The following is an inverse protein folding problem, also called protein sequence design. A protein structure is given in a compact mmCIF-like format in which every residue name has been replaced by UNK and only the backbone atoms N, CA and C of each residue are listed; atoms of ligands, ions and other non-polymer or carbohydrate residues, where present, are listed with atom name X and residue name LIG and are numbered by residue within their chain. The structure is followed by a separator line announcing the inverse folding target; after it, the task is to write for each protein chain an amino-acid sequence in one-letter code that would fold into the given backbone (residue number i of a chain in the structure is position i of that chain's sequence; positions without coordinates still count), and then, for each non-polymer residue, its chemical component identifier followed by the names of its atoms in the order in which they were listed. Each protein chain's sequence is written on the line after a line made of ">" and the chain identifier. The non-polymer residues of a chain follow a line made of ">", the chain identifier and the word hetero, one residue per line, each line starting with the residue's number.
data_IF_644588721296
#
_entry.id   IF_644588721296
#
_cell.length_a   1.000
_cell.length_b   1.000
_cell.length_c   1.000
_cell.angle_alpha   90.00
_cell.angle_beta   90.00
_cell.angle_gamma   90.00
#
_symmetry.space_group_name_H-M   'P 1'
#
loop_
_entity.id
_entity.type
_entity.pdbx_description
1 polymer ?
#
# COMPACT_ATOMS: atom_id res chain seq x y z
N UNK A 1 -1.51 -4.00 13.50
CA UNK A 1 -0.90 -3.94 12.27
C UNK A 1 -1.56 -3.08 11.21
N UNK A 2 -0.91 -2.35 10.35
CA UNK A 2 -1.10 -1.46 9.47
C UNK A 2 -1.85 -2.18 7.84
N UNK A 3 -3.07 -2.06 7.58
CA UNK A 3 -3.15 -2.59 6.25
C UNK A 3 -3.36 -1.91 5.01
N UNK A 4 -2.48 -1.40 4.32
CA UNK A 4 -2.75 -0.65 3.30
C UNK A 4 -3.64 -0.67 1.97
N UNK A 5 -4.44 0.04 2.04
CA UNK A 5 -5.58 -0.34 0.49
C UNK A 5 -4.36 0.41 -0.57
N UNK A 6 -3.79 -0.32 -1.35
CA UNK A 6 -2.95 0.17 -2.64
C UNK A 6 -4.02 0.59 -3.84
N UNK A 7 -3.13 1.76 -4.62
CA UNK A 7 -3.71 2.42 -5.57
C UNK A 7 -5.26 2.75 -5.60
N UNK A 8 -5.80 3.74 -4.79
CA UNK A 8 -7.33 4.32 -4.94
C UNK A 8 -7.02 5.57 -6.00
N UNK A 9 -6.35 5.86 -6.00
CA UNK A 9 -6.26 6.67 -6.59
C UNK A 9 -6.61 6.20 -8.74
N UNK A 10 -6.25 5.06 -9.06
CA UNK A 10 -6.82 3.88 -10.06
C UNK A 10 -8.65 4.16 -9.98
N UNK A 11 -8.94 3.95 -9.19
CA UNK A 11 -10.88 4.40 -9.17
C UNK A 11 -11.19 5.77 -8.72
N UNK A 12 -11.93 6.18 -10.17
CA UNK A 12 -12.53 7.47 -9.62
C UNK A 12 -13.92 7.41 -8.70
N UNK A 13 -14.32 6.89 -9.16
CA UNK A 13 -15.93 6.38 -7.93
C UNK A 13 -15.56 6.11 -6.30
N UNK A 14 -14.29 5.69 -6.10
CA UNK A 14 -13.97 5.47 -4.42
C UNK A 14 -13.68 7.22 -4.23
N UNK A 15 -12.26 8.11 -5.45
CA UNK A 15 -12.29 9.37 -4.89
C UNK A 15 -13.25 10.12 -4.95
N UNK A 16 -14.19 10.00 -5.78
CA UNK A 16 -15.59 10.79 -5.70
C UNK A 16 -16.68 10.35 -4.64
N UNK A 17 -16.34 9.54 -4.20
CA UNK A 17 -16.92 9.14 -2.77
C UNK A 17 -16.41 9.61 -1.57
N UNK A 18 -14.78 9.76 -1.05
CA UNK A 18 -14.19 10.14 -0.49
C UNK A 18 -14.09 11.89 -0.75
N UNK A 19 -14.03 12.52 -1.62
CA UNK A 19 -14.40 13.97 -1.98
C UNK A 19 -15.70 14.68 -1.81
N UNK A 20 -16.94 13.35 -1.80
CA UNK A 20 -18.29 13.61 -1.61
C UNK A 20 -18.45 13.51 0.41
N UNK A 21 -18.06 12.42 0.88
CA UNK A 21 -17.76 12.46 2.31
C UNK A 21 -17.18 13.25 3.09
N UNK A 22 -16.21 14.31 2.23
CA UNK A 22 -15.54 15.49 3.20
C UNK A 22 -16.22 16.89 3.16
N UNK A 23 -17.12 16.88 2.09
CA UNK A 23 -18.22 18.15 1.20
C UNK A 23 -19.48 18.17 2.19
N UNK A 24 -19.63 17.10 3.32
CA UNK A 24 -20.80 16.87 4.39
C UNK A 24 -21.83 16.97 3.77
N UNK A 25 -23.26 17.11 4.55
CA UNK A 25 -24.56 16.84 4.43
C UNK A 25 -25.42 17.23 3.19
N UNK A 26 -24.68 17.88 2.37
CA UNK A 26 -24.91 18.02 0.76
C UNK A 26 -25.54 17.22 -0.18
N UNK A 27 -24.68 16.13 0.10
CA UNK A 27 -24.52 14.97 -0.57
C UNK A 27 -25.13 13.87 0.12
N UNK A 28 -25.64 14.01 1.36
CA UNK A 28 -25.85 12.75 2.17
C UNK A 28 -27.25 11.97 1.49
N UNK A 29 -27.82 12.03 1.13
CA UNK A 29 -29.11 11.76 0.44
C UNK A 29 -28.51 10.96 -0.89
N UNK A 30 -27.43 11.62 -1.42
CA UNK A 30 -27.11 10.87 -2.93
C UNK A 30 -25.72 9.63 -2.60
N UNK A 31 -25.32 9.94 -1.45
CA UNK A 31 -24.53 8.80 -0.57
C UNK A 31 -25.00 7.87 -0.34
N UNK A 32 -25.92 7.98 0.50
CA UNK A 32 -26.48 6.73 1.18
C UNK A 32 -27.43 5.93 0.03
N UNK A 33 -28.17 6.41 -1.01
CA UNK A 33 -29.02 5.77 -2.21
C UNK A 33 -27.89 5.41 -3.14
N UNK A 34 -26.54 5.85 -3.26
CA UNK A 34 -25.62 5.18 -4.05
C UNK A 34 -24.41 4.19 -3.25
N UNK A 35 -24.11 4.07 -2.22
CA UNK A 35 -23.46 3.36 -1.41
C UNK A 35 -23.98 2.76 -0.14
N UNK A 36 -25.19 3.09 0.37
CA UNK A 36 -25.90 2.37 1.39
C UNK A 36 -25.37 3.41 3.07
N UNK A 37 -26.40 2.91 3.63
CA UNK A 37 -26.19 4.18 4.85
C UNK A 37 -24.98 3.43 5.83
N UNK A 38 -24.44 2.47 5.56
CA UNK A 38 -23.09 1.62 6.29
C UNK A 38 -21.90 2.88 5.41
N UNK A 39 -21.83 3.51 4.90
CA UNK A 39 -21.04 4.26 3.85
C UNK A 39 -20.07 5.23 4.69
N UNK A 40 -18.58 5.01 5.47
CA UNK A 40 -18.27 5.34 5.81
C UNK A 40 -18.37 5.85 7.42
N UNK A 41 -19.46 5.05 8.00
CA UNK A 41 -19.42 5.48 9.19
C UNK A 41 -18.98 4.66 10.16
N UNK A 42 -19.13 5.79 10.89
CA UNK A 42 -17.84 6.52 12.57
C UNK A 42 -18.56 7.75 13.11
N UNK A 43 -18.46 7.83 14.68
CA UNK A 43 -19.22 9.01 15.19
C UNK A 43 -17.43 10.02 14.87
N UNK A 44 -18.04 10.84 14.65
CA UNK A 44 -17.24 12.82 14.88
C UNK A 44 -16.05 12.52 12.75
N UNK A 45 -15.16 13.45 13.42
CA UNK A 45 -14.12 13.80 12.46
C UNK A 45 -13.07 12.91 12.20
N UNK A 46 -13.64 11.64 12.23
CA UNK A 46 -12.59 10.35 12.16
C UNK A 46 -12.50 8.96 11.16
N UNK A 47 -13.53 9.42 9.85
CA UNK A 47 -13.60 7.85 9.14
C UNK A 47 -12.33 7.39 8.27
N UNK A 48 -11.86 8.92 7.47
CA UNK A 48 -10.86 8.91 6.38
C UNK A 48 -9.48 8.58 7.33
N UNK A 49 -9.89 9.00 8.34
CA UNK A 49 -8.03 8.96 9.10
C UNK A 49 -8.16 7.53 10.22
N UNK A 50 -8.83 6.91 10.19
CA UNK A 50 -8.77 5.50 9.71
C UNK A 50 -8.55 4.33 8.59
N UNK A 51 -8.42 4.97 7.39
CA UNK A 51 -7.87 4.48 6.47
C UNK A 51 -6.36 4.45 6.12
N UNK A 52 -5.33 3.61 5.82
CA UNK A 52 -4.17 3.85 5.37
C UNK A 52 -4.01 3.47 3.87
N UNK A 53 -3.28 4.23 3.10
CA UNK A 53 -3.26 4.26 1.61
C UNK A 53 -2.18 3.55 1.05
N UNK A 54 -1.54 3.21 -0.02
CA UNK A 54 -0.22 3.11 -0.38
C UNK A 54 -0.48 3.41 -1.77
N UNK A 55 0.15 4.26 -2.39
CA UNK A 55 0.02 4.95 -3.54
C UNK A 55 1.63 4.97 -4.27
N UNK A 56 1.54 5.15 -5.64
CA UNK A 56 3.06 5.26 -6.27
C UNK A 56 3.01 6.46 -7.21
N UNK A 57 4.04 7.07 -6.55
CA UNK A 57 4.76 8.39 -7.04
C UNK A 57 4.34 8.36 -9.10
N UNK A 58 4.80 7.17 -9.40
CA UNK A 58 5.09 7.00 -10.96
C UNK A 58 3.70 7.29 -11.64
N UNK A 59 2.35 6.95 -10.96
CA UNK A 59 1.41 7.39 -11.12
C UNK A 59 0.44 8.93 -10.70
N UNK A 60 0.78 8.96 -9.34
CA UNK A 60 0.79 10.73 -9.03
C UNK A 60 1.44 11.80 -9.77
N UNK A 61 2.55 11.59 -10.06
CA UNK A 61 3.38 12.87 -10.71
C UNK A 61 2.59 13.02 -12.21
N UNK A 62 1.05 12.23 -12.58
CA UNK A 62 0.81 12.90 -13.50
C UNK A 62 -0.95 13.40 -12.94
N UNK A 63 -1.31 12.92 -11.79
CA UNK A 63 -2.73 13.42 -11.01
C UNK A 63 -1.83 13.27 -9.52
N UNK A 64 -2.03 14.82 -9.39
CA UNK A 64 -1.99 15.60 -8.06
C UNK A 64 -3.25 16.15 -7.12
N UNK A 65 -3.97 15.48 -7.78
CA UNK A 65 -5.69 15.80 -7.21
C UNK A 65 -5.68 15.33 -6.22
N UNK A 66 -5.02 13.63 -6.32
CA UNK A 66 -5.27 12.37 -5.02
C UNK A 66 -4.38 13.79 -3.48
N UNK A 67 -3.69 14.32 -3.93
CA UNK A 67 -2.78 14.67 -2.74
C UNK A 67 -3.35 15.79 -1.30
N UNK A 68 -4.93 16.55 -2.07
CA UNK A 68 -4.85 17.06 -0.60
C UNK A 68 -5.84 16.08 0.33
N UNK A 69 -6.29 14.68 -0.36
CA UNK A 69 -7.20 13.59 0.54
C UNK A 69 -5.70 13.23 1.29
N UNK A 70 -4.57 13.00 0.92
CA UNK A 70 -3.84 12.21 1.69
C UNK A 70 -3.74 13.12 3.67
N UNK A 71 -4.06 14.30 3.86
CA UNK A 71 -3.85 14.46 5.38
C UNK A 71 -5.09 14.43 5.97
N UNK A 72 -6.11 13.23 5.17
CA UNK A 72 -7.18 13.32 6.20
C UNK A 72 -6.86 11.89 6.79
N UNK A 73 -5.85 10.62 5.86
CA UNK A 73 -6.06 9.65 6.15
C UNK A 73 -5.05 8.93 7.63
N UNK A 74 -5.37 8.04 8.10
CA UNK A 74 -3.98 7.43 9.10
C UNK A 74 -3.03 7.48 8.68
N UNK A 75 -2.42 7.01 7.35
CA UNK A 75 -1.20 6.51 7.09
C UNK A 75 -1.13 6.75 5.48
N UNK A 76 0.04 7.28 5.32
CA UNK A 76 0.14 7.31 3.74
C UNK A 76 1.63 6.54 3.36
N UNK A 77 1.64 5.78 2.39
CA UNK A 77 3.13 5.17 2.07
C UNK A 77 3.15 5.89 0.21
N UNK A 78 4.33 5.88 0.06
CA UNK A 78 4.53 6.39 -1.20
C UNK A 78 5.28 5.31 -1.66
N UNK A 79 4.94 4.46 -2.72
CA UNK A 79 5.84 3.45 -3.56
C UNK A 79 6.61 4.70 -4.84
N UNK A 80 8.10 3.95 -5.24
CA UNK A 80 8.85 5.31 -5.59
C UNK A 80 8.14 4.44 -7.59
N UNK A 81 7.15 3.35 -7.78
CA UNK A 81 6.84 3.03 -8.91
C UNK A 81 7.65 2.21 -9.60
N UNK A 82 8.42 1.44 -8.90
CA UNK A 82 9.61 0.82 -9.53
C UNK A 82 9.09 -0.72 -10.49
N UNK A 83 7.94 -0.83 -9.81
CA UNK A 83 7.25 -2.02 -10.68
C UNK A 83 7.00 -1.53 -11.79
N UNK A 84 6.42 -0.83 -12.12
CA UNK A 84 5.93 -0.48 -13.38
C UNK A 84 6.71 -0.37 -14.50
N UNK A 85 8.16 0.10 -14.05
CA UNK A 85 9.13 -0.02 -15.20
C UNK A 85 9.61 -1.55 -15.09
N UNK A 86 9.83 -2.58 -14.25
CA UNK A 86 9.61 -3.62 -14.05
C UNK A 86 8.89 -4.48 -15.07
N UNK A 87 7.41 -3.53 -14.68
CA UNK A 87 6.39 -5.21 -15.49
C UNK A 87 5.94 -4.45 -17.02
N UNK A 88 6.30 -3.08 -17.35
CA UNK A 88 6.03 -2.30 -18.74
C UNK A 88 7.15 -3.00 -19.37
N UNK A 89 6.79 -2.52 -21.15
CA UNK A 89 7.95 -2.61 -21.96
C UNK A 89 8.33 -1.55 -22.20
N UNK A 90 8.81 -0.74 -21.16
CA UNK A 90 9.40 0.94 -21.52
C UNK A 90 10.68 0.39 -21.69
N UNK A 91 10.59 0.32 -23.78
CA UNK A 91 11.78 0.48 -24.41
C UNK A 91 12.73 2.03 -24.01
N UNK A 92 12.62 2.89 -23.76
CA UNK A 92 13.78 4.08 -23.43
C UNK A 92 14.04 3.61 -22.39
N UNK A 93 15.35 3.61 -22.04
CA UNK A 93 16.37 4.24 -20.41
C UNK A 93 15.60 5.34 -19.36
N UNK A 94 15.59 4.43 -18.62
CA UNK A 94 14.91 6.02 -18.02
C UNK A 94 16.31 6.24 -16.78
N UNK A 95 16.19 7.73 -16.79
CA UNK A 95 17.23 8.58 -15.92
C UNK A 95 17.24 8.70 -14.81
N UNK A 96 17.82 7.49 -14.25
CA UNK A 96 17.62 7.53 -12.71
C UNK A 96 17.83 8.45 -11.68
N UNK A 97 18.70 9.41 -11.84
CA UNK A 97 19.20 10.53 -11.08
C UNK A 97 18.22 10.88 -11.24
N UNK A 98 17.70 12.10 -12.53
CA UNK A 98 16.49 12.55 -12.65
C UNK A 98 15.33 12.23 -11.94
N UNK A 99 15.09 10.58 -12.33
CA UNK A 99 13.37 10.20 -11.32
C UNK A 99 13.79 10.67 -9.84
N UNK A 100 15.06 10.12 -9.83
CA UNK A 100 15.38 10.73 -7.81
C UNK A 100 15.28 11.80 -7.89
N UNK A 101 15.59 12.75 -8.11
CA UNK A 101 15.79 14.06 -7.89
C UNK A 101 14.13 14.67 -7.63
N UNK A 102 13.37 14.29 -8.97
CA UNK A 102 11.67 14.82 -9.18
C UNK A 102 11.05 13.81 -8.01
N UNK A 103 11.28 12.70 -8.12
CA UNK A 103 10.74 11.97 -6.36
C UNK A 103 11.46 12.64 -5.23
N UNK A 104 12.09 13.50 -4.81
CA UNK A 104 12.97 14.20 -4.07
C UNK A 104 12.14 15.04 -3.70
N UNK A 105 11.83 15.61 -4.49
CA UNK A 105 11.08 17.60 -4.86
C UNK A 105 9.74 16.74 -4.56
N UNK A 106 9.02 16.13 -4.94
CA UNK A 106 7.50 15.71 -4.54
C UNK A 106 7.61 15.18 -3.52
N UNK A 107 8.21 14.62 -2.70
CA UNK A 107 8.17 14.07 -1.27
C UNK A 107 8.59 15.55 -0.52
N UNK A 108 9.49 16.51 -1.01
CA UNK A 108 9.88 17.37 -0.24
C UNK A 108 8.70 18.59 -0.15
N UNK A 109 8.08 18.40 -1.07
CA UNK A 109 7.02 19.24 -1.74
C UNK A 109 5.38 18.79 -1.17
N UNK A 110 4.86 18.07 -0.75
CA UNK A 110 3.67 17.49 -0.01
C UNK A 110 4.13 16.94 1.19
N UNK A 111 5.66 16.97 1.57
CA UNK A 111 5.64 16.42 3.11
C UNK A 111 5.96 14.95 3.53
N UNK A 112 5.99 14.08 2.39
CA UNK A 112 5.82 13.01 2.42
C UNK A 112 6.48 12.64 3.79
N UNK A 113 5.76 11.07 4.33
CA UNK A 113 6.36 10.76 6.11
C UNK A 113 7.62 9.71 5.43
N UNK A 114 6.41 8.80 4.83
CA UNK A 114 6.76 7.41 4.74
C UNK A 114 6.65 6.87 3.00
N UNK A 115 7.97 6.61 2.42
CA UNK A 115 7.96 6.66 1.24
C UNK A 115 9.27 5.55 0.97
N UNK A 116 9.10 4.83 -0.08
CA UNK A 116 10.11 3.23 -0.27
C UNK A 116 11.26 4.53 -1.11
N UNK A 117 12.09 3.46 -1.18
CA UNK A 117 13.44 3.77 -2.07
C UNK A 117 13.10 3.51 -3.35
N UNK A 118 14.00 3.88 -4.41
CA UNK A 118 13.90 3.03 -5.79
C UNK A 118 14.18 1.63 -5.40
N UNK A 119 13.14 0.53 -5.61
CA UNK A 119 13.34 -0.96 -5.90
C UNK A 119 13.29 -1.40 -7.52
N UNK A 120 14.77 -1.40 -7.71
CA UNK A 120 15.02 -1.65 -8.95
C UNK A 120 16.65 -2.42 -9.43
N UNK A 121 16.60 -3.46 -8.05
CA UNK A 121 17.84 -4.13 -7.88
C UNK A 121 18.20 -4.83 -9.63
N UNK A 122 16.76 -5.54 -10.24
CA UNK A 122 16.66 -6.23 -10.81
C UNK A 122 17.29 -5.52 -12.42
N UNK A 123 17.43 -4.09 -12.11
CA UNK A 123 17.44 -3.35 -13.31
C UNK A 123 18.76 -2.84 -12.85
N UNK A 124 19.57 -2.49 -12.63
CA UNK A 124 20.43 -1.38 -12.07
C UNK A 124 21.81 -2.19 -10.92
N UNK A 125 21.39 -2.71 -10.28
CA UNK A 125 22.23 -3.86 -9.23
C UNK A 125 22.34 -2.84 -7.93
N UNK A 126 22.08 -3.69 -7.21
CA UNK A 126 22.56 -3.06 -5.69
C UNK A 126 22.92 -1.76 -5.32
N UNK A 127 24.43 -1.75 -5.67
CA UNK A 127 25.73 -0.53 -5.63
C UNK A 127 24.77 0.39 -6.07
N UNK A 128 24.13 0.70 -7.25
CA UNK A 128 23.43 1.83 -7.99
C UNK A 128 22.31 2.16 -7.10
N UNK A 129 21.43 1.30 -6.60
CA UNK A 129 20.03 1.80 -5.78
C UNK A 129 20.64 2.43 -4.27
N UNK A 130 21.69 1.74 -3.78
CA UNK A 130 22.29 2.14 -2.58
C UNK A 130 22.79 3.98 -2.73
N UNK A 131 23.68 4.50 -3.95
CA UNK A 131 23.72 5.14 -4.22
C UNK A 131 22.50 6.00 -4.72
N UNK A 132 21.71 5.73 -5.30
CA UNK A 132 20.33 6.41 -5.48
C UNK A 132 19.57 6.69 -4.14
N UNK A 133 19.65 5.81 -3.27
CA UNK A 133 19.06 6.02 -1.99
C UNK A 133 19.58 6.84 -1.57
N UNK A 134 21.59 6.95 -1.31
CA UNK A 134 22.14 8.31 -0.76
C UNK A 134 21.57 9.32 -1.10
N UNK A 135 21.46 9.70 -2.25
CA UNK A 135 21.01 10.97 -3.05
C UNK A 135 19.29 11.14 -2.29
N UNK A 136 18.81 10.29 -2.24
CA UNK A 136 17.38 10.52 -1.97
C UNK A 136 17.28 10.86 -0.74
N UNK A 137 17.96 10.21 -0.05
CA UNK A 137 18.10 11.23 1.64
C UNK A 137 18.97 12.15 2.03
N UNK A 138 20.01 12.42 0.84
CA UNK A 138 20.56 13.70 0.47
C UNK A 138 19.29 14.81 0.16
N UNK A 139 18.46 14.69 -0.55
CA UNK A 139 17.36 15.75 -0.73
C UNK A 139 16.23 15.70 0.24
N UNK A 140 15.76 14.87 0.17
CA UNK A 140 14.78 14.80 1.40
C UNK A 140 15.50 15.20 2.91
N UNK A 141 16.48 15.38 3.29
CA UNK A 141 16.52 14.65 5.05
C UNK A 141 15.83 13.95 5.73
N UNK A 142 15.49 12.88 4.78
CA UNK A 142 14.60 12.17 5.52
C UNK A 142 15.34 10.55 5.25
N UNK A 143 14.79 9.37 6.11
CA UNK A 143 15.05 8.02 5.80
C UNK A 143 13.72 7.34 5.06
N UNK A 144 14.34 6.84 3.78
CA UNK A 144 13.03 5.89 2.74
C UNK A 144 13.30 4.63 3.40
N UNK A 145 12.03 4.27 3.11
CA UNK A 145 11.95 2.39 3.61
C UNK A 145 12.72 1.70 2.59
N UNK A 146 13.76 1.10 2.77
CA UNK A 146 14.39 -0.10 1.86
C UNK A 146 14.19 -1.20 2.03
N UNK A 147 13.88 -1.58 0.40
CA UNK A 147 13.31 -2.73 0.40
C UNK A 147 14.14 -4.28 0.27
N UNK A 148 13.79 -5.20 0.85
CA UNK A 148 14.45 -6.63 0.73
C UNK A 148 14.64 -7.32 -0.55
N UNK A 149 15.44 -7.87 -0.69
CA UNK A 149 15.51 -9.15 -2.00
C UNK A 149 16.36 -10.00 -1.62
N UNK A 150 16.14 -11.22 -2.45
CA UNK A 150 16.46 -12.69 -2.09
C UNK A 150 18.17 -12.46 -2.13
N UNK A 151 18.39 -11.70 -3.38
CA UNK A 151 20.20 -11.42 -3.65
C UNK A 151 21.03 -11.07 -2.43
N UNK A 152 19.86 -9.41 -1.80
CA UNK A 152 20.79 -9.02 -0.72
C UNK A 152 21.24 -10.14 0.10
N UNK A 153 20.83 -11.57 0.26
CA UNK A 153 21.38 -12.01 1.40
C UNK A 153 20.95 -11.55 3.22
N UNK A 154 21.11 -12.81 3.63
CA UNK A 154 20.84 -12.24 5.43
C UNK A 154 21.28 -11.42 5.70
N UNK A 155 22.75 -11.07 6.19
CA UNK A 155 23.54 -9.89 6.67
C UNK A 155 23.09 -8.92 6.29
N UNK A 156 22.77 -8.65 4.81
CA UNK A 156 22.61 -7.18 4.31
C UNK A 156 20.63 -6.82 5.06
N UNK A 157 20.07 -7.33 5.64
CA UNK A 157 18.58 -7.91 5.68
C UNK A 157 19.18 -6.83 7.47
N UNK A 158 19.98 -7.59 7.90
CA UNK A 158 20.40 -7.31 9.51
C UNK A 158 20.99 -5.73 9.40
N UNK A 159 21.77 -5.65 8.46
CA UNK A 159 22.37 -3.87 8.48
C UNK A 159 21.61 -3.18 7.86
N UNK A 160 20.28 -3.41 7.31
CA UNK A 160 18.98 -2.85 6.79
C UNK A 160 18.33 -2.39 8.28
N UNK A 161 17.99 -3.60 9.17
CA UNK A 161 17.50 -3.06 10.38
C UNK A 161 18.41 -2.38 10.93
N UNK A 162 20.02 -2.28 11.44
CA UNK A 162 20.38 -1.28 12.05
C UNK A 162 20.47 -0.01 11.69
N UNK A 163 20.21 0.09 10.17
CA UNK A 163 20.36 1.69 9.57
C UNK A 163 19.51 2.57 9.35
N UNK A 164 18.58 1.66 9.51
CA UNK A 164 16.58 2.07 9.19
C UNK A 164 15.86 1.71 10.05
N UNK A 165 14.93 2.72 10.48
CA UNK A 165 13.86 2.77 11.64
C UNK A 165 12.67 1.95 10.86
N UNK A 166 12.83 1.55 9.65
CA UNK A 166 11.50 0.83 9.00
C UNK A 166 11.92 0.21 8.15
N UNK A 167 11.90 -0.98 7.36
CA UNK A 167 12.28 -1.56 6.48
C UNK A 167 10.96 -2.40 6.02
N UNK A 168 11.26 -3.25 4.52
CA UNK A 168 10.40 -3.87 4.10
C UNK A 168 10.91 -4.92 3.03
N UNK A 169 10.14 -5.84 2.71
CA UNK A 169 10.71 -7.49 2.38
C UNK A 169 9.84 -7.29 1.04
N UNK A 170 10.48 -7.42 -0.22
CA UNK A 170 10.19 -7.86 -1.90
C UNK A 170 9.79 -8.39 -2.38
N UNK A 171 9.90 -8.81 -3.46
CA UNK A 171 10.04 -10.25 -3.99
C UNK A 171 8.78 -11.27 -3.66
N UNK A 172 7.70 -10.97 -3.01
CA UNK A 172 7.08 -11.66 -3.04
C UNK A 172 5.63 -11.86 -3.89
N UNK A 173 5.53 -10.69 -4.88
CA UNK A 173 4.40 -10.83 -5.41
C UNK A 173 5.74 -11.62 -7.15
N UNK A 174 6.63 -11.05 -6.87
CA UNK A 174 7.35 -11.36 -8.48
C UNK A 174 7.85 -13.34 -8.22
N UNK A 175 7.57 -13.64 -6.84
CA UNK A 175 8.15 -15.16 -6.88
C UNK A 175 9.14 -15.25 -7.01
N UNK A 176 10.12 -14.74 -6.39
CA UNK A 176 11.63 -15.11 -6.38
C UNK A 176 12.03 -16.16 -5.55
N UNK A 177 11.11 -16.03 -4.18
CA UNK A 177 10.96 -17.39 -3.64
C UNK A 177 9.73 -17.68 -3.24
N UNK A 178 9.82 -19.51 -3.41
CA UNK A 178 8.14 -20.13 -3.70
C UNK A 178 7.88 -20.06 -2.19
N UNK A 179 6.03 -19.51 -2.21
CA UNK A 179 5.34 -19.21 -1.23
C UNK A 179 5.35 -19.89 -0.52
N UNK A 180 5.45 -21.30 -0.23
CA UNK A 180 6.15 -22.23 1.37
C UNK A 180 7.28 -22.09 1.56
N UNK A 181 8.66 -21.30 0.94
CA UNK A 181 9.94 -21.22 1.30
C UNK A 181 9.57 -19.94 2.15
N UNK A 182 9.64 -18.68 1.52
CA UNK A 182 8.93 -17.27 1.95
C UNK A 182 8.50 -17.21 3.56
N UNK A 183 7.05 -17.88 3.25
CA UNK A 183 6.89 -17.96 4.79
C UNK A 183 6.93 -18.33 6.00
N UNK A 184 7.72 -19.39 6.02
CA UNK A 184 8.52 -20.26 6.89
C UNK A 184 9.89 -18.89 7.47
N UNK A 185 10.47 -18.02 6.28
CA UNK A 185 11.27 -16.84 6.45
C UNK A 185 10.86 -16.11 7.22
N UNK A 186 9.51 -15.80 7.11
CA UNK A 186 8.72 -14.27 7.74
C UNK A 186 9.00 -14.47 9.25
N UNK A 187 8.93 -15.27 10.45
CA UNK A 187 9.01 -15.41 11.86
C UNK A 187 10.49 -14.83 11.64
N UNK A 188 11.74 -15.14 11.29
CA UNK A 188 13.32 -14.63 11.06
C UNK A 188 13.33 -13.23 10.67
N UNK A 189 12.43 -12.92 9.71
CA UNK A 189 13.09 -11.19 8.97
C UNK A 189 11.88 -10.28 10.28
N UNK A 190 10.77 -10.63 10.99
CA UNK A 190 9.75 -9.69 11.74
C UNK A 190 10.78 -9.76 12.87
N UNK A 191 11.24 -11.06 13.77
CA UNK A 191 11.57 -10.64 14.42
C UNK A 191 13.31 -9.65 14.52
N UNK A 192 14.31 -10.01 13.49
CA UNK A 192 15.29 -9.59 13.22
C UNK A 192 14.94 -8.11 13.34
N UNK A 193 13.59 -7.18 12.70
CA UNK A 193 13.43 -6.24 12.29
C UNK A 193 13.51 -5.50 14.01
N UNK A 194 12.20 -6.11 14.84
CA UNK A 194 12.36 -6.02 15.89
C UNK A 194 13.08 -5.72 16.93
N UNK A 195 13.96 -7.28 17.00
CA UNK A 195 14.97 -6.71 17.59
C UNK A 195 15.82 -5.47 17.37
N UNK A 196 16.14 -5.58 16.24
CA UNK A 196 17.00 -4.00 15.88
C UNK A 196 16.17 -2.64 16.53
N UNK A 197 15.02 -2.68 16.23
CA UNK A 197 13.89 -1.51 16.87
C UNK A 197 13.55 -0.92 15.32
N UNK A 198 13.90 -1.64 14.53
CA UNK A 198 12.68 -1.61 12.93
C UNK A 198 11.77 -2.37 12.99
N UNK A 199 10.65 -1.36 11.84
CA UNK A 199 9.16 -1.92 11.54
C UNK A 199 9.56 -2.45 10.86
N UNK A 200 8.69 -3.55 10.01
CA UNK A 200 8.54 -4.68 9.09
C UNK A 200 7.50 -4.43 8.30
N UNK A 201 7.65 -3.72 6.65
CA UNK A 201 6.52 -3.96 5.64
C UNK A 201 6.24 -5.58 4.98
N UNK A 202 5.46 -5.86 4.96
CA UNK A 202 5.15 -7.11 3.83
C UNK A 202 4.67 -6.93 2.49
N UNK A 203 5.69 -6.06 1.35
CA UNK A 203 5.46 -5.80 0.17
C UNK A 203 4.34 -6.77 -0.52
N UNK A 204 2.93 -6.38 -0.82
CA UNK A 204 1.93 -7.25 -1.73
C UNK A 204 1.59 -8.45 -1.02
N UNK A 205 1.98 -8.36 0.21
CA UNK A 205 1.36 -9.87 0.90
C UNK A 205 -0.41 -9.53 1.21
N UNK A 206 -0.69 -10.42 0.49
CA UNK A 206 -2.28 -10.18 0.67
C UNK A 206 -3.14 -11.92 1.42
N UNK A 207 -2.38 -12.69 1.40
CA UNK A 207 -2.83 -13.53 2.31
C UNK A 207 -3.59 -13.38 3.47
N UNK A 208 -5.07 -12.46 3.84
CA UNK A 208 -5.66 -12.02 4.79
C UNK A 208 -5.52 -13.58 5.98
N UNK A 209 -5.49 -14.91 5.71
CA UNK A 209 -5.56 -16.01 6.88
C UNK A 209 -4.13 -16.07 7.48
N UNK A 210 -3.26 -15.38 6.74
CA UNK A 210 -1.93 -15.77 7.27
C UNK A 210 -1.57 -14.49 8.26
N UNK A 211 -1.71 -13.68 8.25
CA UNK A 211 -1.40 -12.25 9.09
C UNK A 211 -1.79 -12.49 10.56
N UNK A 212 -2.54 -12.92 11.03
CA UNK A 212 -2.79 -13.37 12.29
C UNK A 212 -1.61 -14.15 12.63
N UNK A 213 -0.81 -15.44 11.77
CA UNK A 213 0.58 -15.97 11.93
C UNK A 213 1.79 -15.02 11.87
N UNK A 214 1.77 -14.30 10.84
CA UNK A 214 2.75 -13.52 10.44
C UNK A 214 2.33 -12.15 10.62
N UNK A 215 2.85 -11.30 12.03
CA UNK A 215 2.56 -10.03 12.50
C UNK A 215 3.97 -9.33 12.35
N UNK A 216 3.58 -8.92 10.65
CA UNK A 216 4.49 -7.41 10.03
C UNK A 216 3.90 -6.43 10.95
N UNK A 217 4.52 -5.24 11.07
CA UNK A 217 4.36 -3.99 11.21
C UNK A 217 2.54 -3.22 10.10
N UNK A 218 3.03 -3.51 8.97
CA UNK A 218 2.13 -3.32 8.31
C UNK A 218 1.88 -4.56 6.97
N UNK A 219 1.54 -4.38 6.08
CA UNK A 219 1.42 -4.48 4.43
C UNK A 219 0.46 -4.24 3.78
N UNK A 220 0.87 -3.91 2.65
CA UNK A 220 -0.25 -3.28 1.35
C UNK A 220 -0.98 -4.76 0.33
N UNK A 221 -2.23 -4.04 0.02
CA UNK A 221 -3.27 -4.99 -1.12
C UNK A 221 -3.70 -4.31 -2.11
N UNK A 222 -3.59 -4.92 -3.08
CA UNK A 222 -4.48 -4.39 -3.92
C UNK A 222 -5.53 -5.38 -4.49
N UNK A 223 -5.68 -6.17 -3.74
CA UNK A 223 -7.47 -6.99 -3.41
C UNK A 223 -8.34 -6.77 -3.82
N UNK A 224 -8.36 -5.44 -3.25
CA UNK A 224 -9.54 -4.85 -2.98
C UNK A 224 -10.42 -4.61 -4.41
N UNK A 225 -9.14 -4.35 -5.44
CA UNK A 225 -9.22 -3.98 -6.68
C UNK A 225 -9.73 -5.24 -7.58
N UNK A 226 -9.73 -6.29 -6.98
CA UNK A 226 -10.27 -7.66 -7.68
C UNK A 226 -11.14 -7.95 -7.82
N UNK A 227 -12.35 -7.77 -6.79
CA UNK A 227 -13.83 -7.93 -6.78
C UNK A 227 -14.30 -7.05 -8.02
N UNK A 228 -14.00 -6.14 -8.54
CA UNK A 228 -14.52 -5.58 -9.85
C UNK A 228 -13.79 -6.15 -11.04
N UNK A 229 -12.74 -6.36 -11.11
CA UNK A 229 -12.23 -6.95 -11.89
C UNK A 229 -12.53 -9.09 -12.43
N UNK A 230 -13.08 -9.68 -11.21
CA UNK A 230 -13.68 -10.45 -11.02
C UNK A 230 -15.30 -10.91 -11.09
N UNK A 231 -15.98 -9.72 -11.40
CA UNK A 231 -17.30 -9.22 -10.83
C UNK A 231 -17.86 -9.99 -9.90
N UNK A 232 -17.43 -9.81 -8.75
CA UNK A 232 -17.54 -10.05 -7.33
C UNK A 232 -17.55 -8.79 -6.12
N UNK A 233 -18.32 -8.90 -5.51
CA UNK A 233 -18.22 -7.54 -3.75
C UNK A 233 -17.48 -8.78 -2.99
N UNK A 234 -16.29 -8.33 -2.25
CA UNK A 234 -15.77 -8.66 -1.00
C UNK A 234 -17.06 -8.12 0.49
N UNK A 235 -16.73 -8.90 0.98
CA UNK A 235 -17.48 -8.95 2.12
C UNK A 235 -16.81 -9.06 3.88
N UNK A 236 -15.87 -8.04 4.32
CA UNK A 236 -15.01 -8.40 5.76
C UNK A 236 -15.97 -9.15 7.03
N UNK A 237 -15.97 -10.51 7.30
CA UNK A 237 -16.06 -11.04 8.41
C UNK A 237 -15.41 -10.69 9.85
N UNK A 238 -15.92 -10.34 10.69
CA UNK A 238 -14.98 -10.12 11.90
C UNK A 238 -15.53 -10.80 12.76
N UNK A 239 -16.01 -11.89 12.67
CA UNK A 239 -16.04 -12.55 13.36
C UNK A 239 -14.54 -13.83 12.78
N UNK A 240 -14.44 -14.07 11.93
CA UNK A 240 -13.60 -14.91 11.31
C UNK A 240 -12.07 -14.31 11.27
N UNK A 241 -12.37 -13.17 11.35
CA UNK A 241 -10.93 -12.32 10.39
C UNK A 241 -10.99 -12.05 8.97
N UNK A 242 -11.50 -12.93 8.41
CA UNK A 242 -11.63 -13.14 7.24
C UNK A 242 -12.24 -12.44 5.71
N UNK A 243 -11.58 -11.65 4.92
CA UNK A 243 -12.99 -11.54 3.61
C UNK A 243 -13.25 -12.37 2.44
N UNK A 244 -14.53 -12.70 3.08
CA UNK A 244 -15.55 -13.33 1.87
C UNK A 244 -15.69 -12.72 0.75
N UNK A 245 -15.89 -13.61 -0.27
CA UNK A 245 -16.33 -13.30 -1.90
C UNK A 245 -17.47 -13.15 -2.06
N UNK A 246 -18.56 -12.69 -2.72
CA UNK A 246 -19.86 -12.70 -2.48
C UNK A 246 -20.29 -12.60 -4.36
N UNK A 247 -20.79 -13.33 -4.90
CA UNK A 247 -21.55 -12.82 -5.84
C UNK A 247 -23.13 -13.91 -6.42
N UNK A 248 -23.98 -13.18 -7.23
CA UNK A 248 -25.03 -13.87 -7.32
C UNK A 248 -25.12 -13.76 -8.96
N UNK A 249 -25.87 -15.38 -9.01
CA UNK A 249 -25.70 -16.20 -10.47
C UNK A 249 -27.31 -14.95 -11.46
N UNK A 250 -26.69 -15.25 -12.82
CA UNK A 250 -27.70 -14.21 -13.62
C UNK A 250 -27.43 -12.40 -13.40
N UNK A 251 -26.74 -12.42 -12.34
CA UNK A 251 -26.38 -11.10 -11.75
C UNK A 251 -25.31 -10.45 -12.36
N UNK A 252 -25.12 -9.09 -12.73
CA UNK A 252 -24.03 -8.27 -13.30
C UNK A 252 -23.64 -7.40 -12.65
N UNK A 253 -22.46 -7.48 -11.85
CA UNK A 253 -21.70 -6.40 -10.79
C UNK A 253 -21.95 -5.35 -11.24
N UNK A 254 -22.54 -3.81 -10.45
CA UNK A 254 -22.46 -3.13 -10.90
C UNK A 254 -21.87 -1.94 -10.49
N UNK A 255 -20.41 -1.68 -11.32
CA UNK A 255 -19.14 -1.98 -11.20
C UNK A 255 -18.59 -0.66 -9.99
N UNK A 256 -19.65 0.37 -10.12
CA UNK A 256 -19.47 2.03 -9.51
C UNK A 256 -19.47 1.85 -8.01
N UNK A 257 -20.69 1.20 -7.75
CA UNK A 257 -21.15 0.94 -6.52
C UNK A 257 -20.49 -0.49 -5.60
N UNK A 258 -19.92 -1.77 -6.68
CA UNK A 258 -18.92 -2.57 -6.40
C UNK A 258 -17.30 -2.07 -5.65
N UNK A 259 -16.60 -1.24 -6.68
CA UNK A 259 -15.40 -0.60 -6.37
C UNK A 259 -15.67 -0.07 -4.65
N UNK A 260 -16.81 0.99 -4.93
CA UNK A 260 -16.95 1.37 -3.52
C UNK A 260 -17.05 0.32 -2.28
N UNK A 261 -17.96 -0.36 -2.47
CA UNK A 261 -18.05 -1.48 -1.32
C UNK A 261 -16.80 -2.46 -1.02
N UNK A 262 -16.07 -2.50 -2.01
CA UNK A 262 -14.82 -3.68 -1.79
C UNK A 262 -13.67 -2.66 -1.54
N UNK A 263 -13.78 -1.40 -1.48
CA UNK A 263 -13.01 -0.67 -0.63
C UNK A 263 -13.21 -0.37 0.48
N UNK A 264 -14.60 -0.67 0.87
CA UNK A 264 -15.08 -0.03 2.18
C UNK A 264 -15.04 -1.27 3.14
N UNK A 265 -15.01 -2.53 2.39
CA UNK A 265 -14.75 -3.65 3.35
C UNK A 265 -13.42 -4.25 3.43
N UNK A 266 -12.57 -3.49 2.37
CA UNK A 266 -10.93 -3.70 2.88
C UNK A 266 -10.31 -2.47 4.05
N UNK A 267 -11.19 -1.34 4.12
CA UNK A 267 -10.76 -0.71 5.32
C UNK A 267 -11.79 -1.21 6.39
N UNK A 268 -12.83 -1.61 6.46
CA UNK A 268 -13.04 -2.23 7.75
C UNK A 268 -11.96 -3.70 8.51
N UNK A 269 -11.56 -4.49 7.29
CA UNK A 269 -10.71 -4.90 7.61
C UNK A 269 -9.46 -4.53 8.28
N UNK A 270 -8.76 -3.57 7.19
CA UNK A 270 -7.39 -2.35 7.80
C UNK A 270 -7.54 -2.18 9.49
N UNK A 271 -8.96 -1.76 9.64
CA UNK A 271 -9.19 -1.42 11.08
C UNK A 271 -9.16 -2.43 11.91
N UNK A 272 -10.01 -3.44 11.70
CA UNK A 272 -9.72 -5.01 12.43
C UNK A 272 -8.18 -5.37 12.72
N UNK A 273 -7.60 -5.32 11.51
CA UNK A 273 -6.15 -5.57 11.91
C UNK A 273 -5.41 -4.81 12.53
N UNK A 274 -5.30 -3.92 12.75
CA UNK A 274 -5.15 -2.81 13.16
C UNK A 274 -4.75 -2.66 15.14
N UNK A 275 -6.25 -2.84 15.66
CA UNK A 275 -6.48 -3.46 17.13
C UNK A 275 -6.59 -4.98 17.28
N UNK A 276 -5.91 -5.67 16.26
CA UNK A 276 -6.10 -7.30 17.03
C UNK A 276 -5.15 -8.28 16.40
N UNK A 277 -4.40 -7.89 15.29
CA UNK A 277 -3.31 -8.23 15.03
C UNK A 277 -2.14 -7.72 15.35
#
# INVERSE_FOLDING_TARGET
>A
MKVYCASPNSRKEVIEAMNSFLAGDKDKIMRESIYGADFFVGDGDSTLSGINVLESYYYLRKNEDFMPLVRHFGSFLLDSGAYTFMAGSHKGGCDWDAYVSEYADFINRFDVKLFFELDIDSVVGLAEVERLRHKLERMTGKKPIPVWHKNRGKEYFVKMCEEYPYVAIGGIVTKEIPRKVYETAFPWFINTAHKHKAKIHGLGYTTVANLQKYRFDSVDSTAWLYGNRGGYICKFNPRTGLMEQMSKEGCRLKSREGAVNNFNEWVKFSRYAEKFL
#
